data_IF_938468634701
#
_entry.id   IF_938468634701
#
_cell.length_a   1.000
_cell.length_b   1.000
_cell.length_c   1.000
_cell.angle_alpha   90.00
_cell.angle_beta   90.00
_cell.angle_gamma   90.00
#
_symmetry.space_group_name_H-M   'P 1'
#
loop_
_entity.id
_entity.type
_entity.pdbx_description
1 polymer ?
#
# COMPACT_ATOMS: atom_id res chain seq x y z
N UNK A 1 -2.16 27.67 -7.77
CA UNK A 1 -1.71 27.44 -8.59
C UNK A 1 -3.14 27.12 -9.94
N UNK A 2 -2.93 27.64 -10.97
CA UNK A 2 -3.68 27.18 -11.79
C UNK A 2 -2.64 26.40 -12.91
N UNK A 3 -3.80 25.17 -13.49
CA UNK A 3 -2.58 24.19 -14.44
C UNK A 3 -3.97 23.71 -15.18
N UNK A 4 -3.30 22.99 -16.14
CA UNK A 4 -4.71 22.90 -17.11
C UNK A 4 -4.18 21.23 -17.66
N UNK A 5 -4.90 20.92 -17.73
CA UNK A 5 -5.51 19.36 -18.26
C UNK A 5 -4.42 18.81 -19.39
N UNK A 6 -3.58 17.89 -19.32
CA UNK A 6 -2.35 17.59 -20.53
C UNK A 6 -3.73 16.20 -20.99
N UNK A 7 -3.07 15.85 -22.57
CA UNK A 7 -4.01 14.42 -23.44
C UNK A 7 -2.60 13.92 -23.03
N UNK A 8 -3.25 12.58 -23.05
CA UNK A 8 -1.96 11.26 -22.52
C UNK A 8 -2.92 10.08 -23.19
N UNK A 9 -3.06 9.91 -24.37
CA UNK A 9 -3.45 9.22 -25.48
C UNK A 9 -5.23 9.44 -24.78
N UNK A 10 -6.20 7.82 -24.40
CA UNK A 10 -7.14 8.33 -23.93
C UNK A 10 -7.06 8.33 -22.84
N UNK A 11 -6.58 9.34 -21.88
CA UNK A 11 -6.23 9.83 -20.59
C UNK A 11 -6.14 10.95 -20.95
N UNK A 12 -6.08 12.10 -19.47
CA UNK A 12 -5.62 13.19 -19.07
C UNK A 12 -4.60 13.44 -18.04
N UNK A 13 -3.60 13.91 -18.10
CA UNK A 13 -3.09 14.22 -16.56
C UNK A 13 -2.74 15.52 -16.21
N UNK A 14 -2.28 15.90 -15.24
CA UNK A 14 -1.57 17.39 -14.34
C UNK A 14 -0.98 17.26 -14.23
N UNK A 15 -0.23 18.73 -14.33
CA UNK A 15 1.29 19.14 -14.04
C UNK A 15 1.82 19.22 -13.09
N UNK A 16 1.84 19.11 -12.09
CA UNK A 16 2.60 18.87 -10.78
C UNK A 16 4.21 19.70 -10.74
N UNK A 17 4.03 20.61 -9.78
CA UNK A 17 5.70 21.20 -9.61
C UNK A 17 6.11 20.46 -8.86
N UNK A 18 7.73 19.93 -9.09
CA UNK A 18 8.50 19.59 -8.53
C UNK A 18 8.14 19.25 -6.88
N UNK A 19 8.21 20.36 -6.45
CA UNK A 19 8.44 21.26 -5.16
C UNK A 19 6.85 20.81 -4.14
N UNK A 20 5.99 20.77 -5.19
CA UNK A 20 4.14 19.52 -4.27
C UNK A 20 5.02 18.06 -4.25
N UNK A 21 5.64 17.80 -5.67
CA UNK A 21 5.46 16.58 -5.19
C UNK A 21 6.42 15.72 -4.01
N UNK A 22 7.85 16.53 -3.57
CA UNK A 22 8.44 16.16 -2.83
C UNK A 22 7.94 16.72 -1.34
N UNK A 23 7.39 17.55 -1.16
CA UNK A 23 6.09 18.24 0.21
C UNK A 23 5.15 17.44 0.17
N UNK A 24 4.59 16.92 -0.78
CA UNK A 24 3.21 15.70 -0.77
C UNK A 24 3.79 14.06 -0.15
N UNK A 25 5.49 14.33 -0.20
CA UNK A 25 6.01 12.64 -0.46
C UNK A 25 5.44 11.29 -1.21
N UNK A 26 5.00 12.04 -2.52
CA UNK A 26 4.66 11.39 -3.61
C UNK A 26 6.08 10.79 -4.15
N UNK A 27 5.65 9.49 -4.56
CA UNK A 27 6.74 8.75 -5.54
C UNK A 27 6.03 8.08 -7.01
N UNK A 28 5.95 7.26 -7.87
CA UNK A 28 5.90 6.69 -8.88
C UNK A 28 4.93 6.48 -8.82
N UNK A 29 4.13 5.30 -7.35
CA UNK A 29 2.88 5.22 -7.58
C UNK A 29 2.40 6.31 -6.48
N UNK A 30 0.95 6.72 -6.50
CA UNK A 30 -0.21 7.19 -5.88
C UNK A 30 -1.24 6.53 -6.10
N UNK A 31 -2.17 7.22 -5.05
CA UNK A 31 -3.68 6.82 -5.14
C UNK A 31 -4.43 7.84 -5.35
N UNK A 32 -5.45 7.76 -6.14
CA UNK A 32 -6.50 8.82 -6.06
C UNK A 32 -8.34 8.51 -5.96
N UNK A 33 -8.45 9.28 -5.02
CA UNK A 33 -10.11 9.23 -4.60
C UNK A 33 -10.66 10.45 -5.47
N UNK A 34 -11.93 9.94 -5.18
CA UNK A 34 -12.56 11.28 -5.89
C UNK A 34 -13.49 11.56 -4.50
N UNK A 35 -13.63 12.82 -4.31
CA UNK A 35 -14.26 13.15 -3.39
C UNK A 35 -15.09 14.63 -3.47
N UNK A 36 -16.68 14.30 -4.21
CA UNK A 36 -17.45 15.06 -4.81
C UNK A 36 -17.04 15.37 -5.70
N UNK A 37 -16.33 16.70 -5.88
CA UNK A 37 -15.72 17.17 -7.53
C UNK A 37 -14.55 17.39 -7.35
N UNK A 38 -13.84 16.88 -6.58
CA UNK A 38 -12.22 16.82 -6.07
C UNK A 38 -11.47 15.46 -6.19
N UNK A 39 -10.36 15.54 -6.99
CA UNK A 39 -9.35 14.65 -7.24
C UNK A 39 -8.68 14.66 -6.28
N UNK A 40 -8.49 14.07 -5.15
CA UNK A 40 -7.53 13.57 -4.05
C UNK A 40 -6.60 12.68 -4.27
N UNK A 41 -4.92 13.49 -4.61
CA UNK A 41 -3.85 12.73 -5.09
C UNK A 41 -2.88 12.45 -3.43
N UNK A 42 -2.99 10.86 -3.13
CA UNK A 42 -2.52 10.55 -1.60
C UNK A 42 -0.99 9.38 -1.90
N UNK A 43 0.27 10.01 -1.33
CA UNK A 43 1.19 8.79 -1.36
C UNK A 43 0.63 7.84 -1.27
N UNK A 44 0.55 6.95 -1.92
CA UNK A 44 0.81 4.98 -1.77
C UNK A 44 1.73 5.06 -0.63
N UNK A 45 1.77 4.50 0.19
CA UNK A 45 2.81 4.13 1.71
C UNK A 45 3.14 2.40 1.03
N UNK A 46 4.20 2.01 1.39
CA UNK A 46 5.15 1.20 0.51
C UNK A 46 4.23 0.06 1.16
N UNK A 47 3.90 -1.21 0.22
CA UNK A 47 3.57 -2.73 0.60
C UNK A 47 3.86 -2.83 2.05
N UNK A 48 2.98 -2.93 2.85
CA UNK A 48 3.31 -3.89 4.05
C UNK A 48 3.98 -2.74 5.02
N UNK A 49 3.50 -1.34 4.85
CA UNK A 49 4.44 -0.08 5.31
C UNK A 49 3.89 -0.40 7.23
N UNK A 50 4.61 -0.29 7.84
CA UNK A 50 3.87 -0.86 9.43
C UNK A 50 3.68 -1.96 9.73
N UNK A 51 3.79 -2.68 9.20
CA UNK A 51 3.75 -4.52 9.15
C UNK A 51 4.65 -4.98 10.48
N UNK A 52 6.30 -4.48 10.52
CA UNK A 52 7.30 -5.34 11.52
C UNK A 52 6.69 -4.43 12.79
N UNK A 53 6.40 -3.43 12.96
CA UNK A 53 5.11 -2.64 14.41
C UNK A 53 4.59 -3.55 14.41
N UNK A 54 3.45 -3.17 13.70
CA UNK A 54 1.94 -4.27 13.99
C UNK A 54 2.77 -5.77 14.63
N UNK A 55 3.23 -6.29 14.17
CA UNK A 55 4.02 -7.84 14.06
C UNK A 55 4.54 -7.89 15.88
N UNK A 56 5.12 -6.88 15.76
CA UNK A 56 5.73 -6.45 17.74
C UNK A 56 4.47 -6.74 18.64
N UNK A 57 3.70 -5.43 18.05
CA UNK A 57 2.74 -5.21 18.87
C UNK A 57 1.78 -5.95 19.45
N UNK A 58 1.15 -6.70 18.21
CA UNK A 58 0.87 -8.48 18.43
C UNK A 58 1.41 -9.01 19.20
N UNK A 59 2.52 -9.47 19.16
CA UNK A 59 3.16 -10.39 19.74
C UNK A 59 3.18 -10.02 21.75
N UNK A 60 3.57 -8.59 21.54
CA UNK A 60 3.45 -7.99 22.72
C UNK A 60 2.61 -8.02 23.51
N UNK A 61 1.18 -8.14 22.95
CA UNK A 61 -0.19 -8.16 23.66
C UNK A 61 -0.84 -9.62 23.46
N UNK A 62 0.20 -10.61 23.80
CA UNK A 62 0.31 -12.13 22.94
C UNK A 62 -0.51 -12.54 22.36
N UNK A 63 -1.17 -11.76 21.14
CA UNK A 63 -2.09 -12.08 20.24
C UNK A 63 -1.32 -13.21 18.71
N UNK A 64 -0.19 -13.19 18.91
CA UNK A 64 0.52 -13.92 18.08
C UNK A 64 0.40 -15.51 17.88
N UNK A 65 -0.39 -16.06 18.75
CA UNK A 65 -0.97 -17.53 19.23
C UNK A 65 -1.59 -18.05 17.60
N UNK A 66 -1.66 -19.25 17.42
CA UNK A 66 -2.46 -20.06 16.06
C UNK A 66 -3.91 -20.17 16.87
N UNK A 67 -4.88 -19.85 15.77
CA UNK A 67 -6.42 -19.98 16.11
C UNK A 67 -6.74 -21.26 16.38
N UNK A 68 -6.34 -22.20 15.56
CA UNK A 68 -6.43 -23.13 15.39
C UNK A 68 -5.09 -24.53 16.08
N UNK A 69 -5.46 -25.84 16.66
CA UNK A 69 -4.26 -26.35 16.50
C UNK A 69 -3.46 -26.46 15.18
N UNK A 70 -2.13 -26.75 14.72
CA UNK A 70 -1.77 -27.22 13.29
C UNK A 70 -2.34 -28.12 13.30
N UNK A 71 -2.82 -28.46 12.38
CA UNK A 71 -3.26 -29.89 11.48
C UNK A 71 -2.31 -30.43 10.43
N UNK A 72 -1.45 -31.43 10.85
CA UNK A 72 -1.04 -32.05 9.78
C UNK A 72 -1.93 -32.29 8.20
N UNK A 73 -1.13 -32.15 7.64
CA UNK A 73 -1.65 -31.69 5.83
C UNK A 73 -0.26 -33.42 5.24
N UNK A 74 -1.15 -33.67 3.96
CA UNK A 74 -0.09 -34.74 3.23
C UNK A 74 1.07 -33.55 3.00
N UNK A 75 1.30 -32.75 2.73
CA UNK A 75 2.22 -31.70 2.34
C UNK A 75 3.06 -32.30 3.07
N UNK A 76 3.17 -31.84 4.64
CA UNK A 76 4.38 -31.78 5.63
C UNK A 76 4.64 -33.67 5.81
N UNK A 77 3.87 -34.28 5.43
CA UNK A 77 3.93 -35.84 5.43
C UNK A 77 4.90 -36.20 4.28
N UNK A 78 4.52 -36.02 2.80
CA UNK A 78 5.23 -36.93 1.69
C UNK A 78 5.31 -35.80 0.65
N UNK A 79 5.24 -34.30 1.04
CA UNK A 79 5.65 -33.56 -0.63
C UNK A 79 6.53 -32.76 -0.07
N UNK A 80 7.32 -32.60 1.37
CA UNK A 80 8.24 -31.42 1.88
C UNK A 80 9.77 -32.03 1.20
N UNK A 81 10.00 -31.87 0.78
CA UNK A 81 11.80 -31.62 0.58
C UNK A 81 12.66 -30.40 0.98
N UNK A 82 14.06 -30.63 1.14
CA UNK A 82 14.94 -29.91 1.11
C UNK A 82 15.74 -29.59 -0.32
#
# INVERSE_FOLDING_TARGET
MKTRLVRMGNSRGVRLPKPLIEQAGLSDEVELELRGNTIVIVARPAPRRGWAEAARRLRAEGGDQLLDPPTPTRFDETEWQW
#
